data_IF_244309267319
#
_entry.id   IF_244309267319
#
_cell.length_a   1.000
_cell.length_b   1.000
_cell.length_c   1.000
_cell.angle_alpha   90.00
_cell.angle_beta   90.00
_cell.angle_gamma   90.00
#
_symmetry.space_group_name_H-M   'P 1'
#
loop_
_entity.id
_entity.type
_entity.pdbx_description
1 polymer ?
#
# COMPACT_ATOMS: atom_id res chain seq x y z
N UNK A 1 -9.47 -47.70 13.65
CA UNK A 1 -10.70 -46.98 13.32
C UNK A 1 -10.46 -45.92 12.70
N UNK A 2 -10.89 -45.67 11.29
CA UNK A 2 -11.02 -44.61 10.84
C UNK A 2 -11.71 -43.50 10.94
N UNK A 3 -11.21 -42.18 11.11
CA UNK A 3 -12.18 -41.28 11.43
C UNK A 3 -12.65 -40.65 9.81
N UNK A 4 -14.06 -40.82 10.09
CA UNK A 4 -14.39 -40.12 8.64
C UNK A 4 -14.28 -39.00 8.40
N UNK A 5 -13.74 -38.55 7.26
CA UNK A 5 -13.57 -36.78 7.06
C UNK A 5 -15.65 -36.47 7.25
N UNK A 6 -15.61 -34.96 7.54
CA UNK A 6 -16.77 -34.44 7.28
C UNK A 6 -16.44 -33.44 5.76
N UNK A 7 -17.03 -33.96 4.65
CA UNK A 7 -17.16 -33.52 3.83
C UNK A 7 -18.31 -32.56 3.65
N UNK A 8 -17.86 -31.34 4.08
CA UNK A 8 -18.27 -29.59 4.07
C UNK A 8 -18.79 -29.57 2.73
N UNK A 9 -20.34 -29.63 2.57
CA UNK A 9 -21.22 -29.64 1.44
C UNK A 9 -20.89 -28.06 1.19
N UNK A 10 -20.08 -27.54 0.46
CA UNK A 10 -20.29 -26.23 -0.28
C UNK A 10 -21.90 -25.93 -0.54
N UNK A 11 -21.94 -24.96 -0.04
CA UNK A 11 -23.41 -24.56 -0.77
C UNK A 11 -22.97 -24.18 -1.78
N UNK A 12 -24.22 -25.06 -2.82
CA UNK A 12 -24.62 -24.64 -4.19
C UNK A 12 -24.65 -23.54 -4.57
N UNK A 13 -23.88 -22.93 -5.37
CA UNK A 13 -23.94 -21.40 -5.32
C UNK A 13 -25.26 -21.78 -6.29
N UNK A 14 -26.45 -21.04 -5.81
CA UNK A 14 -27.97 -20.45 -6.53
C UNK A 14 -26.99 -19.71 -7.44
N UNK A 15 -27.33 -20.04 -8.87
CA UNK A 15 -27.28 -19.53 -10.02
C UNK A 15 -28.15 -18.32 -10.08
N UNK A 16 -27.82 -16.99 -10.85
CA UNK A 16 -28.40 -15.99 -10.76
C UNK A 16 -29.79 -15.93 -11.43
N UNK A 17 -30.34 -17.26 -11.20
CA UNK A 17 -31.64 -17.31 -11.79
C UNK A 17 -32.47 -16.81 -13.18
N UNK A 18 -30.85 -16.76 -14.27
CA UNK A 18 -31.04 -16.16 -15.71
C UNK A 18 -31.10 -17.28 -16.74
N UNK A 19 -31.22 -18.36 -16.41
CA UNK A 19 -31.56 -19.28 -17.05
C UNK A 19 -33.28 -19.88 -17.70
N UNK A 20 -34.21 -19.32 -16.50
CA UNK A 20 -35.33 -19.71 -16.07
C UNK A 20 -36.10 -17.88 -17.15
N UNK A 21 -35.54 -17.52 -17.29
CA UNK A 21 -36.28 -15.98 -18.63
C UNK A 21 -36.13 -16.44 -19.58
N UNK A 22 -38.02 -16.71 -20.22
CA UNK A 22 -38.11 -16.68 -21.27
C UNK A 22 -37.09 -15.93 -22.30
N UNK A 23 -37.36 -16.02 -23.58
CA UNK A 23 -36.42 -15.13 -24.79
C UNK A 23 -37.51 -14.03 -25.10
N UNK A 24 -38.83 -14.07 -24.54
CA UNK A 24 -39.21 -13.18 -24.93
C UNK A 24 -39.29 -11.77 -23.93
N UNK A 25 -39.32 -12.63 -22.68
CA UNK A 25 -39.14 -11.85 -21.64
C UNK A 25 -37.55 -10.77 -21.50
N UNK A 26 -37.39 -10.26 -22.29
CA UNK A 26 -36.12 -9.86 -22.39
C UNK A 26 -36.44 -8.16 -21.64
N UNK A 27 -35.45 -8.13 -20.35
CA UNK A 27 -35.77 -6.95 -19.63
C UNK A 27 -35.37 -5.56 -20.20
N UNK A 28 -36.88 -5.07 -20.48
CA UNK A 28 -36.67 -3.55 -21.31
C UNK A 28 -35.30 -2.67 -20.90
N UNK A 29 -34.31 -2.69 -20.81
CA UNK A 29 -33.30 -1.65 -20.21
C UNK A 29 -33.41 -0.51 -20.56
N UNK A 30 -34.43 0.00 -21.47
CA UNK A 30 -35.25 1.47 -21.52
C UNK A 30 -36.03 1.72 -20.53
N UNK A 31 -36.98 1.10 -20.01
CA UNK A 31 -37.64 1.10 -19.13
C UNK A 31 -37.31 1.21 -17.63
N UNK A 32 -36.11 0.63 -17.70
CA UNK A 32 -35.06 0.52 -15.99
C UNK A 32 -34.38 1.60 -15.90
N UNK A 33 -33.76 2.17 -16.79
CA UNK A 33 -32.91 3.27 -16.57
C UNK A 33 -33.98 4.64 -16.66
N UNK A 34 -35.22 4.39 -17.47
CA UNK A 34 -35.78 5.61 -17.74
C UNK A 34 -37.05 5.50 -16.27
N UNK A 35 -36.90 5.23 -15.51
CA UNK A 35 -37.75 4.52 -14.09
C UNK A 35 -37.11 4.95 -12.63
N UNK A 36 -35.70 4.89 -13.24
CA UNK A 36 -34.58 5.62 -12.18
C UNK A 36 -34.85 6.98 -12.05
N UNK A 37 -35.73 7.32 -11.41
CA UNK A 37 -35.81 8.82 -10.62
C UNK A 37 -34.47 9.18 -10.17
N UNK A 38 -33.82 10.05 -10.94
CA UNK A 38 -32.54 10.49 -10.85
C UNK A 38 -32.24 10.50 -9.47
N UNK A 39 -31.16 10.40 -8.96
CA UNK A 39 -30.93 10.10 -7.29
C UNK A 39 -30.38 11.58 -7.33
N UNK A 40 -31.24 12.04 -6.17
CA UNK A 40 -31.00 13.47 -5.86
C UNK A 40 -29.59 13.32 -5.44
N UNK A 41 -28.79 14.23 -5.91
CA UNK A 41 -27.13 14.52 -5.27
C UNK A 41 -27.62 14.81 -3.82
N UNK A 42 -27.22 14.07 -3.01
CA UNK A 42 -27.80 14.66 -1.51
C UNK A 42 -26.72 16.24 -1.59
N UNK A 43 -27.46 16.81 -0.80
CA UNK A 43 -26.36 18.34 -0.68
C UNK A 43 -25.33 18.35 0.53
N UNK A 44 -25.34 17.04 1.15
CA UNK A 44 -24.99 16.39 2.57
C UNK A 44 -22.76 17.05 1.73
N UNK A 45 -22.22 16.79 3.13
CA UNK A 45 -20.95 17.87 2.29
C UNK A 45 -20.44 16.67 2.61
N UNK A 46 -19.00 16.45 1.85
CA UNK A 46 -17.70 15.54 2.10
C UNK A 46 -17.93 15.36 3.31
N UNK A 47 -17.36 15.89 4.13
CA UNK A 47 -16.77 15.71 5.69
C UNK A 47 -18.38 14.95 6.30
N UNK A 48 -19.77 15.36 6.35
CA UNK A 48 -20.98 14.11 6.76
C UNK A 48 -20.85 12.97 6.40
N UNK A 49 -20.79 12.89 5.16
CA UNK A 49 -20.32 11.59 4.41
C UNK A 49 -19.43 11.06 5.23
N UNK A 50 -18.17 11.28 5.31
CA UNK A 50 -16.94 10.43 6.31
C UNK A 50 -17.21 10.43 7.57
N UNK A 51 -17.61 11.21 8.46
CA UNK A 51 -17.97 11.17 9.20
C UNK A 51 -18.96 9.98 10.10
N UNK A 52 -20.22 10.07 9.14
CA UNK A 52 -21.19 8.97 9.09
C UNK A 52 -20.75 7.54 8.79
N UNK A 53 -20.13 7.60 7.67
CA UNK A 53 -19.07 6.36 7.25
C UNK A 53 -17.82 5.86 8.29
N UNK A 54 -17.31 6.66 9.39
CA UNK A 54 -16.43 6.26 10.22
C UNK A 54 -17.80 5.53 11.21
N UNK A 55 -18.76 6.43 11.79
CA UNK A 55 -19.78 5.78 12.43
C UNK A 55 -20.27 4.63 12.25
N UNK A 56 -20.76 3.76 11.43
CA UNK A 56 -21.03 2.98 10.43
C UNK A 56 -20.07 1.96 9.92
N UNK A 57 -18.92 1.93 10.72
CA UNK A 57 -17.58 0.98 10.94
C UNK A 57 -17.13 0.98 9.70
N UNK A 58 -16.92 2.00 8.60
CA UNK A 58 -16.40 2.45 7.14
C UNK A 58 -15.09 3.14 7.45
N UNK A 59 -13.85 2.83 7.85
CA UNK A 59 -13.06 3.77 8.32
C UNK A 59 -12.24 4.06 6.45
N UNK A 60 -12.35 4.95 6.56
CA UNK A 60 -11.43 5.52 5.09
C UNK A 60 -9.65 4.44 4.91
N UNK A 61 -10.06 4.07 3.62
CA UNK A 61 -8.32 3.20 3.18
C UNK A 61 -7.51 4.29 2.89
N UNK A 62 -8.03 6.26 2.61
CA UNK A 62 -6.96 6.61 1.89
C UNK A 62 -5.33 6.77 3.07
N UNK A 63 -4.51 6.97 2.95
CA UNK A 63 -3.72 7.07 3.75
C UNK A 63 -3.19 8.16 5.04
N UNK A 64 -3.54 7.73 5.78
CA UNK A 64 -3.37 9.30 6.46
C UNK A 64 -1.98 9.71 6.49
N UNK A 65 -1.69 10.94 6.11
CA UNK A 65 -0.61 11.85 5.84
C UNK A 65 0.36 11.10 5.22
N UNK A 66 0.96 10.21 4.16
CA UNK A 66 2.08 10.14 4.01
C UNK A 66 3.28 10.92 4.57
N UNK A 67 4.46 9.78 5.16
CA UNK A 67 5.36 10.77 5.85
C UNK A 67 6.14 11.68 5.03
N UNK A 68 6.01 12.80 4.26
CA UNK A 68 6.72 13.80 3.88
C UNK A 68 8.16 13.91 4.11
N UNK A 69 9.13 12.55 4.15
CA UNK A 69 10.51 12.77 4.50
C UNK A 69 10.99 13.92 3.44
N UNK A 70 11.86 14.45 4.25
CA UNK A 70 12.25 15.71 3.12
C UNK A 70 13.61 14.72 2.00
N UNK A 71 12.90 15.20 0.84
CA UNK A 71 13.48 14.87 -0.22
C UNK A 71 15.26 15.41 -0.46
N UNK A 72 15.85 14.18 -0.16
CA UNK A 72 17.51 14.76 -0.28
C UNK A 72 17.93 15.22 -1.66
N UNK A 73 18.59 16.38 -1.59
CA UNK A 73 18.98 17.14 -3.25
C UNK A 73 19.23 16.21 -4.56
N UNK A 74 19.52 14.60 -3.88
CA UNK A 74 20.23 13.67 -5.29
C UNK A 74 19.32 12.92 -5.56
N UNK A 75 19.16 12.96 -6.83
CA UNK A 75 18.18 12.67 -7.60
C UNK A 75 18.03 10.94 -8.01
N UNK A 76 19.31 10.38 -7.35
CA UNK A 76 19.66 8.25 -7.81
C UNK A 76 19.01 7.92 -6.89
N UNK A 77 18.03 7.17 -7.32
CA UNK A 77 17.30 6.15 -6.40
C UNK A 77 18.49 4.75 -6.12
N UNK A 78 19.00 4.88 -4.87
CA UNK A 78 19.49 3.67 -4.64
C UNK A 78 19.25 2.78 -3.94
N UNK A 79 19.18 1.69 -5.55
CA UNK A 79 18.29 0.47 -5.72
C UNK A 79 18.69 -0.73 -5.02
N UNK A 80 19.27 -0.89 -4.18
CA UNK A 80 20.31 -2.30 -3.42
C UNK A 80 19.33 -2.90 -2.88
N UNK A 81 19.55 -3.93 -3.19
CA UNK A 81 18.25 -5.38 -2.92
C UNK A 81 18.86 -5.89 -2.03
N UNK A 82 18.03 -5.89 -0.76
CA UNK A 82 18.52 -5.59 0.63
C UNK A 82 17.47 -7.37 1.34
N UNK A 83 17.78 -8.01 2.30
CA UNK A 83 17.21 -9.10 2.78
C UNK A 83 15.54 -8.05 3.55
N UNK A 84 14.84 -9.21 3.83
CA UNK A 84 13.70 -8.27 4.37
C UNK A 84 14.11 -7.86 5.59
N UNK A 85 13.22 -6.68 5.95
CA UNK A 85 13.54 -6.09 7.78
C UNK A 85 14.83 -5.21 7.71
N UNK A 86 15.98 -5.39 6.84
CA UNK A 86 16.83 -4.67 6.75
C UNK A 86 16.82 -2.85 6.19
N UNK A 87 16.23 -2.45 5.77
CA UNK A 87 15.53 -1.58 4.72
C UNK A 87 15.11 -0.97 5.98
N UNK A 88 13.92 -1.33 6.77
CA UNK A 88 13.23 -0.64 8.34
C UNK A 88 14.41 -0.76 9.25
N UNK A 89 15.29 -1.29 9.76
CA UNK A 89 16.53 -1.52 10.63
C UNK A 89 17.35 -0.54 10.04
N UNK A 90 17.67 0.09 9.03
CA UNK A 90 18.16 1.01 8.36
C UNK A 90 18.02 2.71 8.36
N UNK A 91 16.41 2.59 8.04
CA UNK A 91 15.39 3.70 7.98
C UNK A 91 15.38 4.23 10.15
N UNK A 92 15.58 2.97 10.71
CA UNK A 92 14.85 3.35 12.07
C UNK A 92 16.44 4.12 12.43
N UNK A 93 17.39 3.17 12.20
CA UNK A 93 19.07 4.08 12.41
C UNK A 93 19.07 5.47 12.61
N UNK A 94 18.80 5.98 10.73
CA UNK A 94 18.79 6.98 10.40
C UNK A 94 17.85 7.85 11.02
N UNK A 95 16.49 7.44 11.30
CA UNK A 95 15.62 8.40 12.29
C UNK A 95 16.18 8.25 13.84
N UNK A 96 16.77 7.95 14.47
CA UNK A 96 17.71 8.03 15.80
C UNK A 96 18.60 8.48 15.63
N UNK A 97 19.47 8.79 14.74
CA UNK A 97 20.48 9.91 14.71
C UNK A 97 19.88 11.18 13.97
N UNK A 98 18.84 11.26 13.33
CA UNK A 98 17.99 12.19 12.66
C UNK A 98 18.88 12.89 11.90
N UNK A 99 19.50 11.95 11.02
CA UNK A 99 20.18 12.37 10.00
C UNK A 99 19.20 11.19 8.43
N UNK A 100 19.27 11.36 7.21
CA UNK A 100 19.16 11.48 5.96
C UNK A 100 19.82 9.77 5.79
N UNK A 101 18.69 9.01 5.44
CA UNK A 101 18.93 7.76 4.67
C UNK A 101 20.33 7.68 3.84
N UNK A 102 20.84 9.15 3.11
CA UNK A 102 22.07 8.79 2.05
C UNK A 102 23.00 9.09 3.30
N UNK A 103 22.92 10.16 4.34
CA UNK A 103 23.81 10.41 5.33
C UNK A 103 24.18 9.06 6.02
N UNK A 104 23.49 8.44 6.28
CA UNK A 104 23.25 6.96 7.33
C UNK A 104 24.07 6.10 6.50
N UNK A 105 24.15 5.91 4.87
CA UNK A 105 24.74 5.04 3.78
C UNK A 105 25.90 4.76 4.07
N UNK A 106 25.87 6.70 3.45
CA UNK A 106 27.64 7.01 3.62
C UNK A 106 28.45 6.82 4.83
N UNK A 107 28.02 6.89 5.85
CA UNK A 107 28.96 6.72 7.67
C UNK A 107 28.94 5.62 7.91
N UNK A 108 27.78 4.56 7.86
CA UNK A 108 27.86 3.24 7.82
C UNK A 108 28.84 2.73 6.14
N UNK A 109 28.84 3.36 5.60
CA UNK A 109 30.03 3.16 4.51
C UNK A 109 31.36 3.05 5.27
N UNK A 110 31.75 4.46 5.40
CA UNK A 110 32.77 5.07 6.24
C UNK A 110 33.12 4.24 7.34
N UNK A 111 32.19 3.45 8.24
CA UNK A 111 32.77 2.53 9.56
C UNK A 111 33.06 1.58 8.79
N UNK A 112 32.68 0.61 8.19
CA UNK A 112 33.00 -0.41 7.33
C UNK A 112 34.37 -0.45 6.79
N UNK A 113 34.68 0.52 5.81
CA UNK A 113 35.92 0.52 5.41
C UNK A 113 36.85 0.80 6.68
N UNK A 114 36.58 1.96 7.34
CA UNK A 114 37.83 1.60 8.71
C UNK A 114 37.96 0.47 9.10
N UNK A 115 36.98 -0.13 9.85
CA UNK A 115 37.23 -1.62 10.51
C UNK A 115 37.72 -2.44 9.61
N UNK A 116 37.63 -2.61 8.21
CA UNK A 116 38.43 -3.53 7.68
C UNK A 116 39.75 -3.23 7.06
N UNK A 117 40.20 -1.66 7.45
CA UNK A 117 41.08 -0.91 6.96
C UNK A 117 41.75 -0.44 5.60
N UNK A 118 40.46 -0.60 4.47
CA UNK A 118 40.79 -0.82 3.30
C UNK A 118 41.04 0.92 2.65
N UNK A 119 42.08 1.93 3.31
CA UNK A 119 42.73 3.00 2.99
C UNK A 119 42.55 3.41 1.55
N UNK A 120 42.71 2.32 0.67
CA UNK A 120 42.36 2.74 -0.78
C UNK A 120 41.02 3.26 -1.50
N UNK A 121 40.03 2.76 -1.06
CA UNK A 121 38.74 2.77 -0.97
C UNK A 121 38.13 3.52 0.03
N UNK A 122 38.82 4.15 0.69
CA UNK A 122 38.65 5.13 2.11
C UNK A 122 38.81 6.57 1.45
N UNK A 123 39.72 6.42 0.78
CA UNK A 123 40.44 7.93 -0.42
C UNK A 123 39.64 7.84 -1.58
N UNK A 124 39.47 6.93 -2.15
CA UNK A 124 38.49 7.07 -3.08
C UNK A 124 36.79 7.93 -2.69
N UNK A 125 36.58 7.09 -1.76
CA UNK A 125 35.27 7.84 -1.24
C UNK A 125 35.18 9.32 -0.78
N UNK A 126 36.17 9.68 0.13
CA UNK A 126 36.21 11.19 0.89
C UNK A 126 36.52 11.48 -0.30
N UNK A 127 37.28 11.32 -1.46
CA UNK A 127 37.38 12.22 -2.74
C UNK A 127 35.90 12.41 -3.79
N UNK A 128 35.14 11.51 -3.51
CA UNK A 128 33.60 11.44 -3.89
C UNK A 128 32.48 12.67 -3.02
N UNK A 129 32.89 12.84 -1.83
CA UNK A 129 31.80 13.68 -0.94
C UNK A 129 32.35 15.09 -1.21
N UNK A 130 33.33 15.13 -1.75
CA UNK A 130 34.07 16.69 -1.89
C UNK A 130 32.81 17.52 -2.78
#
# INVERSE_FOLDING_TARGET
MKKKGVLNMGKERTGLGIEEIDPEDTLDLEEVISSSKGHSRSNASEAEIKTASEKAGFPSRQPRSKRVRPKSPYTVQSNLKTRAGVKELFQEIGARLEIFDQETFERALVALLEKEKMKDLEKEFRGLIK
#
